data_IF_585349932487
#
_entry.id   IF_585349932487
#
_cell.length_a   1.000
_cell.length_b   1.000
_cell.length_c   1.000
_cell.angle_alpha   90.00
_cell.angle_beta   90.00
_cell.angle_gamma   90.00
#
_symmetry.space_group_name_H-M   'P 1'
#
loop_
_entity.id
_entity.type
_entity.pdbx_description
1 polymer ?
#
# COMPACT_ATOMS: atom_id res chain seq x y z
N UNK A 1 3.24 6.58 -9.78
CA UNK A 1 2.37 6.51 -10.44
C UNK A 1 0.85 7.39 -11.38
N UNK A 2 0.23 7.51 -10.16
CA UNK A 2 -0.93 8.13 -10.70
C UNK A 2 -0.68 9.58 -11.72
N UNK A 3 0.20 10.42 -11.30
CA UNK A 3 0.64 11.43 -12.14
C UNK A 3 1.68 11.00 -13.49
N UNK A 4 1.90 9.85 -13.57
CA UNK A 4 2.55 9.56 -14.90
C UNK A 4 1.28 8.95 -15.93
N UNK A 5 0.50 8.46 -15.22
CA UNK A 5 -0.81 7.78 -15.93
C UNK A 5 -1.38 9.27 -16.28
N UNK A 6 -1.60 10.00 -15.40
CA UNK A 6 -2.16 11.66 -16.33
C UNK A 6 -1.43 12.13 -17.35
N UNK A 7 -0.06 11.84 -16.99
CA UNK A 7 0.59 12.89 -18.15
C UNK A 7 0.58 11.97 -19.73
N UNK A 8 0.91 10.28 -19.38
CA UNK A 8 1.12 9.67 -20.83
C UNK A 8 -0.35 9.18 -21.09
N UNK A 9 -1.23 9.02 -20.55
CA UNK A 9 -2.46 8.37 -20.90
C UNK A 9 -3.76 8.96 -20.43
N UNK A 10 -3.69 10.34 -20.01
CA UNK A 10 -4.78 11.02 -20.19
C UNK A 10 -5.72 10.42 -18.81
N UNK A 11 -5.31 9.45 -18.61
CA UNK A 11 -6.28 9.12 -16.96
C UNK A 11 -6.65 10.19 -16.12
N UNK A 12 -7.64 10.07 -15.52
CA UNK A 12 -8.24 10.88 -14.36
C UNK A 12 -8.05 10.30 -13.42
N UNK A 13 -7.55 11.11 -11.95
CA UNK A 13 -7.71 10.36 -10.81
C UNK A 13 -9.08 9.71 -10.23
N UNK A 14 -9.97 10.71 -10.29
CA UNK A 14 -11.06 10.34 -9.88
C UNK A 14 -11.81 9.11 -10.30
N UNK A 15 -11.01 8.51 -11.54
CA UNK A 15 -11.43 7.61 -11.92
C UNK A 15 -11.02 6.34 -12.09
N UNK A 16 -9.36 6.63 -11.04
CA UNK A 16 -8.40 5.51 -10.58
C UNK A 16 -9.34 4.65 -9.32
N UNK A 17 -8.94 3.45 -9.89
CA UNK A 17 -9.01 2.16 -8.47
C UNK A 17 -7.95 2.22 -7.79
N UNK A 18 -7.67 2.14 -6.25
CA UNK A 18 -6.18 1.94 -5.84
C UNK A 18 -6.73 0.32 -4.80
N UNK A 19 -5.58 0.13 -4.35
CA UNK A 19 -5.59 -1.02 -3.46
C UNK A 19 -4.36 -1.02 -2.43
N UNK A 20 -4.23 -0.96 -1.10
CA UNK A 20 -3.12 -1.07 -0.39
C UNK A 20 -3.44 -2.71 0.55
N UNK A 21 -2.06 -3.43 -0.42
CA UNK A 21 -2.34 -5.13 -0.49
C UNK A 21 -1.54 -5.23 0.86
N UNK A 22 -1.63 -6.40 1.51
CA UNK A 22 -0.93 -6.87 2.38
C UNK A 22 0.38 -6.19 2.94
N UNK A 23 0.43 -5.91 4.60
CA UNK A 23 2.16 -4.78 4.87
C UNK A 23 1.73 -5.16 6.12
N UNK A 24 2.88 -4.56 6.58
CA UNK A 24 3.59 -4.39 7.99
C UNK A 24 1.99 -3.04 8.78
N UNK A 25 1.64 -3.28 9.35
CA UNK A 25 0.70 -2.36 10.35
C UNK A 25 1.45 -1.74 11.29
N UNK A 26 0.73 -0.46 11.87
CA UNK A 26 1.88 0.33 12.51
C UNK A 26 2.12 -0.11 14.30
N UNK A 27 1.47 -1.06 14.30
CA UNK A 27 1.73 -2.05 15.81
C UNK A 27 3.28 -2.90 15.54
N UNK A 28 3.30 -2.98 14.70
CA UNK A 28 4.30 -3.83 13.96
C UNK A 28 5.73 -2.76 13.61
N UNK A 29 5.65 -1.79 13.24
CA UNK A 29 6.35 -0.65 11.89
C UNK A 29 6.95 0.09 13.09
N UNK A 30 7.85 -0.48 13.80
CA UNK A 30 8.61 0.73 14.74
C UNK A 30 9.91 1.04 13.96
N UNK A 31 10.60 2.65 13.64
CA UNK A 31 10.98 3.40 12.91
C UNK A 31 11.93 4.15 14.11
N UNK A 32 13.05 4.58 13.43
CA UNK A 32 13.97 5.57 14.26
C UNK A 32 13.45 7.23 14.46
N UNK A 33 13.67 7.86 15.26
CA UNK A 33 13.81 9.61 15.03
C UNK A 33 13.88 10.22 14.07
N UNK A 34 15.16 9.38 13.27
CA UNK A 34 16.09 9.96 12.15
C UNK A 34 14.90 9.58 10.88
N UNK A 35 13.95 8.65 11.35
CA UNK A 35 12.99 8.43 9.90
C UNK A 35 11.73 9.03 10.11
N UNK A 36 11.55 8.80 11.73
CA UNK A 36 10.24 9.45 11.57
C UNK A 36 10.12 11.09 11.49
N UNK A 37 11.21 11.72 11.65
CA UNK A 37 11.43 13.40 11.09
C UNK A 37 11.10 13.55 9.74
N UNK A 38 11.65 12.67 8.19
CA UNK A 38 11.55 12.50 7.24
C UNK A 38 10.00 12.21 7.10
N UNK A 39 9.41 11.69 8.03
CA UNK A 39 7.73 11.59 7.32
C UNK A 39 7.24 12.63 7.94
N UNK A 40 7.19 13.52 9.21
CA UNK A 40 6.84 14.72 9.66
C UNK A 40 6.52 15.66 8.35
N UNK A 41 8.08 15.87 7.62
CA UNK A 41 8.15 17.19 6.85
C UNK A 41 7.07 16.31 5.70
N UNK A 42 6.49 15.46 5.61
CA UNK A 42 5.96 14.91 4.22
C UNK A 42 4.22 14.88 4.64
N UNK A 43 4.01 14.11 6.07
CA UNK A 43 2.83 14.05 6.04
C UNK A 43 2.39 14.83 6.97
N UNK A 44 1.48 16.45 7.11
CA UNK A 44 0.58 16.53 8.07
C UNK A 44 0.00 15.97 9.06
N UNK A 45 -0.52 14.93 8.44
CA UNK A 45 -1.43 13.99 9.43
C UNK A 45 -0.68 13.49 10.36
N UNK A 46 -1.11 12.94 10.89
CA UNK A 46 -1.28 11.70 12.65
C UNK A 46 -0.59 10.65 11.67
N UNK A 47 0.37 10.82 10.91
CA UNK A 47 1.00 8.56 10.74
C UNK A 47 1.73 8.19 11.88
N UNK A 48 2.29 8.44 12.55
CA UNK A 48 3.46 8.57 14.10
C UNK A 48 2.59 8.57 14.85
N UNK A 49 2.79 7.25 15.68
CA UNK A 49 2.96 7.45 16.83
C UNK A 49 3.69 7.12 18.09
N UNK A 50 3.56 7.42 19.08
CA UNK A 50 4.88 7.03 20.77
C UNK A 50 5.07 5.89 20.48
N UNK A 51 6.53 5.33 20.27
CA UNK A 51 7.05 3.79 19.51
C UNK A 51 7.22 3.50 21.36
N UNK A 52 7.65 2.12 21.07
CA UNK A 52 7.73 1.17 22.61
C UNK A 52 8.74 1.54 23.63
N UNK A 53 9.78 2.36 22.98
CA UNK A 53 11.39 2.51 23.39
C UNK A 53 11.68 4.57 23.20
N UNK A 54 12.30 5.24 24.29
CA UNK A 54 12.91 6.20 24.37
C UNK A 54 13.04 6.70 22.91
N UNK A 55 12.79 7.49 21.56
CA UNK A 55 13.32 7.62 20.48
C UNK A 55 13.07 6.85 19.25
N UNK A 56 11.77 5.95 19.46
CA UNK A 56 11.19 5.50 18.75
C UNK A 56 9.98 5.63 18.12
N UNK A 57 9.37 5.64 17.21
CA UNK A 57 8.07 5.71 16.99
C UNK A 57 7.23 4.42 16.20
N UNK A 58 5.94 4.24 16.61
CA UNK A 58 5.11 3.70 15.09
C UNK A 58 4.58 4.15 14.05
N UNK A 59 4.88 3.85 12.92
CA UNK A 59 4.63 4.47 11.36
C UNK A 59 3.51 3.75 10.77
N UNK A 60 2.82 4.51 10.83
CA UNK A 60 1.16 4.00 9.87
C UNK A 60 1.41 4.10 8.36
N UNK A 61 1.90 3.33 7.78
CA UNK A 61 2.43 3.02 6.47
C UNK A 61 1.48 3.25 5.37
N UNK A 62 -0.02 2.61 6.16
CA UNK A 62 -1.19 2.58 5.31
C UNK A 62 -2.25 3.93 5.74
N UNK A 63 -2.01 4.51 6.65
CA UNK A 63 -2.60 5.69 6.51
C UNK A 63 -2.05 6.56 5.66
N UNK A 64 -0.19 6.50 5.71
CA UNK A 64 0.60 7.19 5.02
C UNK A 64 0.24 7.05 3.20
N UNK A 65 0.24 5.71 3.40
CA UNK A 65 -0.18 5.84 1.13
C UNK A 65 -1.66 6.37 1.23
N UNK A 66 -2.57 5.66 2.26
CA UNK A 66 -4.22 6.59 1.85
C UNK A 66 -3.79 7.94 1.36
N UNK A 67 -3.31 8.94 2.49
CA UNK A 67 -2.99 9.97 2.05
C UNK A 67 -2.02 10.98 0.68
N UNK A 68 -0.83 10.29 0.39
CA UNK A 68 -0.57 10.24 -0.93
C UNK A 68 -1.46 9.62 -2.09
N UNK A 69 -2.59 8.98 -1.64
CA UNK A 69 -3.53 8.25 -2.80
C UNK A 69 -4.23 9.60 -2.91
N UNK A 70 -5.05 9.98 -1.91
CA UNK A 70 -6.07 11.11 -1.81
C UNK A 70 -5.64 12.34 -1.94
N UNK A 71 -4.53 12.75 -2.08
CA UNK A 71 -4.00 13.84 -2.53
C UNK A 71 -3.07 13.80 -3.81
N UNK A 72 -3.28 12.37 -4.74
CA UNK A 72 -2.89 12.41 -5.73
C UNK A 72 -4.52 11.95 -7.10
N UNK A 73 -5.56 13.00 -5.67
CA UNK A 73 -6.84 13.13 -6.34
C UNK A 73 -7.97 11.78 -6.30
N UNK A 74 -7.62 10.50 -6.00
CA UNK A 74 -8.30 9.08 -6.02
C UNK A 74 -9.28 9.53 -4.53
N UNK A 75 -10.26 9.39 -4.98
CA UNK A 75 -11.41 9.37 -4.29
C UNK A 75 -11.30 8.36 -3.34
N UNK A 76 -11.90 8.87 -1.28
CA UNK A 76 -11.90 7.69 -0.96
C UNK A 76 -12.76 6.15 -1.00
N UNK A 77 -13.49 6.70 -2.12
CA UNK A 77 -14.36 5.59 -1.91
C UNK A 77 -13.71 4.23 -3.21
N UNK A 78 -13.03 4.95 -3.37
CA UNK A 78 -12.30 4.02 -5.12
C UNK A 78 -10.94 3.57 -4.36
N UNK A 79 -10.77 3.46 -2.88
CA UNK A 79 -9.48 2.76 -2.10
C UNK A 79 -9.84 2.23 -1.51
N UNK A 80 -9.08 0.61 -1.25
CA UNK A 80 -9.56 -0.43 -0.78
C UNK A 80 -7.94 -1.05 -0.25
N UNK A 81 -8.00 -0.99 1.33
CA UNK A 81 -6.74 -2.04 2.33
C UNK A 81 -7.60 -3.19 2.65
N UNK A 82 -6.48 -3.87 2.65
CA UNK A 82 -6.68 -5.18 2.88
C UNK A 82 -6.49 -5.28 4.73
N UNK A 83 -5.74 -4.77 5.33
CA UNK A 83 -6.21 -4.25 6.63
C UNK A 83 -5.37 -5.80 7.18
N UNK A 84 -4.16 -6.73 6.34
CA UNK A 84 -3.39 -7.74 6.55
C UNK A 84 -2.14 -7.66 6.95
N UNK A 85 -2.18 -7.64 7.92
CA UNK A 85 -0.38 -7.02 8.70
C UNK A 85 0.17 -8.74 8.34
N UNK A 86 1.62 -8.50 7.42
CA UNK A 86 2.58 -9.20 7.10
C UNK A 86 2.97 -9.60 8.23
N UNK A 87 3.40 -9.15 8.97
CA UNK A 87 4.21 -9.12 10.50
C UNK A 87 3.03 -10.42 11.85
N UNK A 88 2.51 -9.73 11.53
CA UNK A 88 0.79 -10.89 12.34
C UNK A 88 0.55 -12.23 11.75
N UNK A 89 1.05 -12.39 10.09
CA UNK A 89 0.71 -13.61 9.57
C UNK A 89 1.76 -13.95 9.04
N UNK A 90 3.17 -14.36 9.72
CA UNK A 90 4.86 -14.93 8.98
C UNK A 90 4.27 -16.44 8.41
N UNK A 91 3.27 -17.13 8.67
CA UNK A 91 3.21 -18.27 8.21
C UNK A 91 2.65 -18.03 6.69
N UNK A 92 1.67 -17.23 6.47
CA UNK A 92 0.93 -16.83 4.90
C UNK A 92 1.84 -16.46 4.07
N UNK A 93 2.52 -14.77 4.72
CA UNK A 93 2.99 -13.75 4.02
C UNK A 93 4.23 -13.55 4.49
N UNK A 94 5.34 -13.31 3.29
CA UNK A 94 6.76 -13.10 3.36
C UNK A 94 6.78 -11.77 4.37
N UNK A 95 7.72 -11.89 5.46
CA UNK A 95 7.64 -10.32 6.54
C UNK A 95 9.18 -10.17 6.68
N UNK A 96 9.58 -8.94 6.33
CA UNK A 96 11.62 -8.92 6.94
C UNK A 96 11.47 -8.71 7.96
N UNK A 97 10.07 -7.55 8.96
CA UNK A 97 10.62 -7.64 10.46
C UNK A 97 10.50 -9.29 10.98
N UNK A 98 8.98 -10.27 10.78
CA UNK A 98 8.72 -11.06 11.39
C UNK A 98 10.13 -12.70 10.96
N UNK A 99 10.80 -12.39 10.10
CA UNK A 99 11.57 -13.41 9.31
C UNK A 99 13.01 -12.93 9.81
N UNK A 100 13.46 -11.50 10.55
CA UNK A 100 14.66 -10.55 10.93
C UNK A 100 15.60 -11.01 9.68
N UNK A 101 14.71 -10.69 8.22
CA UNK A 101 16.16 -10.63 7.17
C UNK A 101 15.64 -11.23 6.31
N UNK A 102 15.37 -12.63 7.02
CA UNK A 102 15.04 -14.01 5.85
C UNK A 102 13.73 -13.90 5.20
N UNK A 103 13.59 -13.05 4.02
CA UNK A 103 12.14 -13.14 3.13
C UNK A 103 11.96 -13.40 2.00
N UNK A 104 11.18 -13.83 1.22
CA UNK A 104 10.95 -13.75 -0.03
C UNK A 104 9.82 -12.53 -0.67
N UNK A 105 9.71 -12.60 -1.69
CA UNK A 105 8.87 -11.50 -2.09
C UNK A 105 7.06 -11.63 -2.28
N UNK A 106 6.19 -10.56 -1.82
CA UNK A 106 5.08 -10.57 -2.43
C UNK A 106 4.84 -9.71 -3.66
N UNK A 107 3.93 -10.46 -4.37
CA UNK A 107 3.19 -10.00 -5.62
C UNK A 107 2.09 -9.31 -6.03
N UNK A 108 1.71 -8.49 -6.84
CA UNK A 108 0.30 -8.03 -6.80
C UNK A 108 -0.17 -8.05 -8.16
N UNK A 109 -1.59 -8.85 -8.73
CA UNK A 109 -1.72 -8.43 -9.99
C UNK A 109 -3.05 -7.72 -9.92
N UNK A 110 -3.07 -6.54 -11.11
CA UNK A 110 -4.73 -5.95 -11.12
C UNK A 110 -4.41 -6.44 -12.61
N UNK A 111 -5.69 -6.15 -13.05
CA UNK A 111 -6.53 -6.45 -14.22
C UNK A 111 -7.75 -5.92 -14.48
N UNK A 112 -7.96 -5.21 -15.51
CA UNK A 112 -9.66 -4.75 -15.94
C UNK A 112 -10.24 -5.91 -16.57
N UNK A 113 -11.56 -6.84 -15.49
CA UNK A 113 -12.47 -7.69 -16.27
C UNK A 113 -13.09 -7.12 -17.39
N UNK A 114 -13.32 -7.62 -18.41
CA UNK A 114 -14.40 -8.01 -19.33
C UNK A 114 -14.46 -7.55 -20.84
N UNK A 115 -15.04 -6.28 -20.40
CA UNK A 115 -15.20 -5.55 -22.11
C UNK A 115 -14.19 -5.33 -23.11
N UNK A 116 -13.05 -5.53 -22.18
CA UNK A 116 -11.82 -5.80 -22.32
C UNK A 116 -10.69 -6.89 -23.13
N UNK A 117 -11.65 -8.01 -23.21
CA UNK A 117 -10.93 -9.30 -22.83
C UNK A 117 -11.31 -9.53 -24.64
N UNK A 118 -9.60 -9.93 -25.43
CA UNK A 118 -9.84 -10.08 -26.65
C UNK A 118 -10.14 -11.63 -27.06
N UNK A 119 -11.28 -11.51 -28.10
CA UNK A 119 -11.68 -12.41 -28.38
C UNK A 119 -10.84 -13.82 -28.22
N UNK A 120 -9.70 -13.69 -28.76
CA UNK A 120 -8.54 -14.82 -28.80
C UNK A 120 -8.77 -15.29 -27.48
N UNK A 121 -9.58 -14.98 -26.19
CA UNK A 121 -9.18 -15.70 -24.79
C UNK A 121 -10.10 -16.24 -24.11
N UNK A 122 -11.56 -16.02 -25.15
CA UNK A 122 -13.08 -16.18 -24.65
C UNK A 122 -13.09 -17.73 -24.56
N UNK A 123 -11.61 -18.43 -25.31
CA UNK A 123 -12.04 -20.07 -24.81
C UNK A 123 -11.21 -20.70 -23.62
N UNK A 124 -11.09 -19.46 -22.67
CA UNK A 124 -10.26 -20.10 -21.48
C UNK A 124 -11.92 -20.19 -20.61
N UNK A 125 -12.36 -21.36 -19.60
CA UNK A 125 -13.15 -21.95 -19.47
C UNK A 125 -12.48 -21.06 -18.26
N UNK A 126 -13.97 -20.31 -17.46
CA UNK A 126 -13.66 -19.83 -16.03
C UNK A 126 -13.60 -20.86 -14.82
N UNK A 127 -12.71 -20.89 -14.22
CA UNK A 127 -12.15 -22.02 -13.30
C UNK A 127 -13.28 -21.43 -11.95
#
# INVERSE_FOLDING_TARGET
>A
MVRYMQEHFNSRPEELVAAIGPSICVDCYEVSEEVAEQFREVFPEDVLQPGKAPGKYQLDLWKANQSILLRAGIPPEHMAVTNVCTCHNPEYLFSHRASHGQRGNLAAFLMLKESWVPECLTGIKKI
#
